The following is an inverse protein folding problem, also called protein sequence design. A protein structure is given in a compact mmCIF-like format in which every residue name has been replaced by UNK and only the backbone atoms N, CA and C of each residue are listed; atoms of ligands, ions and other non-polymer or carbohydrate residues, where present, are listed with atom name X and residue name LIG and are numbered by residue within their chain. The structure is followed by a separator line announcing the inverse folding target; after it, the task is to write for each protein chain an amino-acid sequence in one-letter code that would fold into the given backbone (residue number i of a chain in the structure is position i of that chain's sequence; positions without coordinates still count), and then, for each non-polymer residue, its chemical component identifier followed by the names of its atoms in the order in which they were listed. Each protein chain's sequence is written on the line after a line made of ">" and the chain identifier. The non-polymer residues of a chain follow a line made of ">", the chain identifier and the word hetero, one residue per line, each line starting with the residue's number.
data_IF_196067554226
#
_entry.id   IF_196067554226
#
_cell.length_a   1.000
_cell.length_b   1.000
_cell.length_c   1.000
_cell.angle_alpha   90.00
_cell.angle_beta   90.00
_cell.angle_gamma   90.00
#
_symmetry.space_group_name_H-M   'P 1'
#
loop_
_entity.id
_entity.type
_entity.pdbx_description
1 polymer ?
#
# COMPACT_ATOMS: atom_id res chain seq x y z
N UNK A 1 -42.45 4.51 6.82
CA UNK A 1 -42.61 3.55 5.93
C UNK A 1 -42.46 4.37 4.39
N UNK A 2 -41.68 4.43 3.56
CA UNK A 2 -42.03 4.80 1.94
C UNK A 2 -40.94 4.41 1.34
N UNK A 3 -40.71 3.01 0.50
CA UNK A 3 -39.81 2.57 -0.21
C UNK A 3 -39.84 3.07 -1.59
N UNK A 4 -38.91 3.27 -2.16
CA UNK A 4 -38.21 3.11 -3.59
C UNK A 4 -39.36 3.26 -4.17
N UNK A 5 -39.40 4.52 -5.70
CA UNK A 5 -38.90 4.45 -6.42
C UNK A 5 -37.98 5.23 -7.48
N UNK A 6 -36.90 4.10 -8.01
CA UNK A 6 -35.95 4.62 -8.93
C UNK A 6 -36.51 3.74 -10.00
N UNK A 7 -36.90 3.86 -11.19
CA UNK A 7 -36.63 3.79 -12.45
C UNK A 7 -35.70 2.64 -13.13
N UNK A 8 -36.34 1.45 -13.41
CA UNK A 8 -35.44 0.14 -13.89
C UNK A 8 -35.94 0.84 -15.72
N UNK A 9 -35.31 1.26 -16.25
CA UNK A 9 -35.91 1.00 -17.48
C UNK A 9 -34.72 1.74 -18.35
N UNK A 10 -34.29 0.41 -18.90
CA UNK A 10 -32.91 0.52 -19.90
C UNK A 10 -32.03 -0.97 -19.73
N UNK A 11 -32.90 -1.81 -20.44
CA UNK A 11 -31.66 -3.35 -20.25
C UNK A 11 -32.59 -3.52 -21.93
N UNK A 12 -34.01 -2.48 -22.46
CA UNK A 12 -34.14 -2.88 -23.40
C UNK A 12 -33.71 -2.91 -24.82
N UNK A 13 -32.59 -1.51 -25.25
CA UNK A 13 -32.04 -1.35 -26.48
C UNK A 13 -31.04 -1.22 -26.78
N UNK A 14 -30.13 -2.57 -26.06
CA UNK A 14 -28.75 -3.25 -26.29
C UNK A 14 -28.78 -3.55 -27.76
N UNK A 15 -28.23 -3.03 -28.72
CA UNK A 15 -27.53 -3.39 -30.08
C UNK A 15 -27.35 -4.50 -29.61
N UNK A 16 -27.70 -6.04 -30.84
CA UNK A 16 -26.57 -7.37 -30.90
C UNK A 16 -25.68 -7.29 -30.22
N UNK A 17 -24.65 -6.28 -30.86
CA UNK A 17 -23.39 -6.39 -30.91
C UNK A 17 -22.82 -5.44 -29.46
N UNK A 18 -23.62 -4.95 -28.76
CA UNK A 18 -23.37 -4.55 -27.40
C UNK A 18 -23.58 -5.59 -26.34
N UNK A 19 -24.02 -6.86 -26.65
CA UNK A 19 -24.48 -7.81 -26.02
C UNK A 19 -24.11 -8.58 -26.10
N UNK A 20 -22.99 -8.81 -26.96
CA UNK A 20 -21.77 -9.95 -27.36
C UNK A 20 -20.64 -9.42 -27.06
N UNK A 21 -20.18 -8.31 -26.94
CA UNK A 21 -19.21 -7.88 -26.28
C UNK A 21 -19.34 -7.44 -24.66
N UNK A 22 -20.33 -7.49 -23.95
CA UNK A 22 -20.63 -7.54 -22.92
C UNK A 22 -20.44 -8.65 -22.44
N UNK A 23 -20.48 -10.00 -23.08
CA UNK A 23 -20.59 -11.39 -22.71
C UNK A 23 -19.51 -11.41 -22.69
N UNK A 24 -18.63 -10.88 -23.83
CA UNK A 24 -17.18 -11.36 -23.78
C UNK A 24 -16.52 -10.81 -22.56
N UNK A 25 -16.80 -9.79 -22.44
CA UNK A 25 -16.29 -8.84 -21.02
C UNK A 25 -16.45 -9.57 -19.63
N UNK A 26 -17.41 -10.32 -19.22
CA UNK A 26 -18.33 -10.87 -18.27
C UNK A 26 -17.28 -12.05 -18.17
N UNK A 27 -17.02 -12.93 -19.53
CA UNK A 27 -16.50 -13.99 -19.32
C UNK A 27 -14.73 -14.19 -19.41
N UNK A 28 -14.62 -12.97 -19.46
CA UNK A 28 -12.93 -12.48 -19.51
C UNK A 28 -12.52 -12.27 -17.51
N UNK A 29 -13.51 -11.67 -17.26
CA UNK A 29 -13.29 -11.35 -15.67
C UNK A 29 -13.95 -12.60 -14.89
N UNK A 30 -14.59 -13.31 -15.61
CA UNK A 30 -14.71 -14.49 -14.63
C UNK A 30 -13.53 -15.37 -14.95
N UNK A 31 -12.84 -15.57 -16.18
CA UNK A 31 -11.87 -16.10 -16.13
C UNK A 31 -10.84 -15.53 -15.03
N UNK A 32 -10.52 -14.40 -14.95
CA UNK A 32 -9.27 -13.88 -14.31
C UNK A 32 -9.39 -14.15 -12.81
N UNK A 33 -11.08 -13.60 -12.56
CA UNK A 33 -11.27 -14.56 -11.23
C UNK A 33 -11.33 -15.52 -10.70
N UNK A 34 -11.34 -16.69 -11.56
CA UNK A 34 -10.87 -18.43 -11.81
C UNK A 34 -9.49 -18.43 -11.77
N UNK A 35 -8.36 -17.30 -12.46
CA UNK A 35 -6.88 -17.54 -12.35
C UNK A 35 -6.90 -16.46 -10.86
N UNK A 36 -7.54 -15.94 -10.02
CA UNK A 36 -6.84 -15.15 -8.84
C UNK A 36 -7.25 -16.64 -8.08
N UNK A 37 -8.55 -17.08 -7.76
CA UNK A 37 -8.80 -18.03 -6.70
C UNK A 37 -7.58 -19.14 -7.03
N UNK A 38 -7.38 -19.71 -8.20
CA UNK A 38 -6.20 -20.81 -8.80
C UNK A 38 -5.22 -20.28 -7.73
N UNK A 39 -4.44 -19.09 -8.08
CA UNK A 39 -3.26 -18.45 -7.26
C UNK A 39 -3.16 -18.76 -5.64
N UNK A 40 -4.91 -17.87 -5.58
CA UNK A 40 -4.77 -18.25 -3.67
C UNK A 40 -4.58 -19.86 -3.21
N UNK A 41 -5.09 -20.26 -3.94
CA UNK A 41 -5.06 -22.08 -3.65
C UNK A 41 -3.98 -22.92 -3.84
N UNK A 42 -3.03 -22.35 -4.65
CA UNK A 42 -1.94 -22.72 -5.16
C UNK A 42 -0.81 -22.05 -3.43
N UNK A 43 -1.04 -20.67 -3.71
CA UNK A 43 -0.36 -20.23 -2.05
C UNK A 43 -0.79 -21.26 -0.74
N UNK A 44 -1.95 -20.95 -0.76
CA UNK A 44 -2.40 -22.30 0.55
C UNK A 44 -1.71 -23.33 0.60
N UNK A 45 -1.79 -24.21 -0.88
CA UNK A 45 -0.99 -25.60 -1.29
C UNK A 45 0.44 -25.80 -1.03
N UNK A 46 1.02 -24.71 -0.86
CA UNK A 46 2.40 -24.62 -0.74
C UNK A 46 2.45 -23.92 0.78
N UNK A 47 2.07 -23.38 1.22
CA UNK A 47 1.74 -23.08 2.66
C UNK A 47 1.79 -24.55 4.01
N UNK A 48 0.83 -25.15 2.92
CA UNK A 48 0.56 -26.46 3.73
C UNK A 48 1.51 -27.84 3.46
N UNK A 49 1.98 -27.57 2.09
CA UNK A 49 3.69 -28.22 2.07
C UNK A 49 4.88 -28.10 2.64
N UNK A 50 4.67 -26.63 3.03
CA UNK A 50 5.74 -26.21 4.04
C UNK A 50 5.64 -26.59 5.59
N UNK A 51 4.36 -26.10 5.60
CA UNK A 51 4.37 -27.13 7.12
C UNK A 51 4.31 -28.70 7.32
N UNK A 52 3.97 -28.98 6.28
CA UNK A 52 4.31 -30.66 6.14
C UNK A 52 5.76 -30.89 6.30
N UNK A 53 6.47 -30.18 5.77
CA UNK A 53 8.03 -30.35 5.24
C UNK A 53 8.81 -29.90 6.70
N UNK A 54 8.12 -29.13 7.27
CA UNK A 54 8.53 -28.48 8.32
C UNK A 54 8.12 -29.67 9.74
N UNK A 55 7.46 -30.70 10.00
CA UNK A 55 6.77 -31.41 10.41
C UNK A 55 7.63 -32.72 10.46
N UNK A 56 7.96 -32.84 9.04
CA UNK A 56 8.56 -34.36 8.55
C UNK A 56 10.12 -33.74 8.62
N UNK A 57 10.72 -32.73 8.63
CA UNK A 57 12.27 -32.39 9.52
C UNK A 57 12.16 -32.52 10.66
N UNK A 58 11.41 -32.05 11.36
CA UNK A 58 11.34 -32.22 12.71
C UNK A 58 11.20 -33.90 12.96
N UNK A 59 10.60 -34.69 12.49
CA UNK A 59 10.56 -35.96 12.63
C UNK A 59 11.51 -36.64 12.54
N UNK A 60 12.58 -36.51 10.91
CA UNK A 60 13.56 -36.60 10.89
C UNK A 60 15.24 -36.69 11.50
N UNK A 61 14.48 -35.53 12.57
CA UNK A 61 15.58 -34.97 13.46
C UNK A 61 15.70 -35.50 14.76
N UNK A 62 14.85 -36.43 14.86
CA UNK A 62 13.99 -37.08 15.97
C UNK A 62 14.74 -38.21 15.92
N UNK A 63 14.55 -39.17 14.30
CA UNK A 63 14.95 -40.28 13.92
C UNK A 63 16.26 -40.69 13.89
N UNK A 64 16.93 -39.15 13.28
CA UNK A 64 18.53 -39.20 13.23
C UNK A 64 19.41 -39.32 14.95
N UNK A 65 18.73 -38.31 15.56
CA UNK A 65 19.08 -38.38 17.02
C UNK A 65 18.92 -39.73 18.10
N UNK A 66 17.80 -40.21 17.63
CA UNK A 66 17.56 -42.00 18.22
C UNK A 66 18.65 -42.95 17.70
N UNK A 67 18.96 -42.62 16.49
CA UNK A 67 20.00 -43.99 16.24
C UNK A 67 21.14 -43.38 16.21
N UNK A 68 21.64 -42.19 16.18
CA UNK A 68 22.66 -42.06 16.86
C UNK A 68 23.43 -42.30 18.38
N UNK A 69 21.99 -42.32 19.24
CA UNK A 69 21.85 -42.85 20.32
C UNK A 69 22.18 -44.57 20.56
N UNK A 70 21.17 -44.78 19.42
CA UNK A 70 21.53 -46.51 19.52
C UNK A 70 23.13 -46.77 19.29
N UNK A 71 23.72 -46.24 18.21
CA UNK A 71 24.81 -46.59 17.55
C UNK A 71 26.38 -46.36 18.51
N UNK A 72 25.65 -45.05 19.69
CA UNK A 72 26.63 -44.91 20.98
C UNK A 72 26.45 -46.09 21.80
N UNK A 73 25.42 -46.30 22.27
CA UNK A 73 24.87 -47.36 23.14
C UNK A 73 25.78 -48.69 22.32
N UNK A 74 25.57 -48.86 21.05
CA UNK A 74 26.56 -50.16 21.08
C UNK A 74 27.50 -50.51 20.63
N UNK A 75 28.18 -49.18 20.67
CA UNK A 75 29.72 -48.88 20.17
C UNK A 75 30.05 -48.55 22.26
N UNK A 76 29.54 -48.37 22.83
CA UNK A 76 30.16 -48.37 24.09
C UNK A 76 30.00 -49.74 24.87
N UNK A 77 28.68 -50.08 24.57
CA UNK A 77 28.46 -51.87 24.94
C UNK A 77 29.91 -52.59 24.51
N UNK A 78 30.37 -52.36 23.17
CA UNK A 78 31.51 -53.34 22.59
C UNK A 78 32.94 -52.41 23.22
N UNK A 79 32.82 -51.47 23.55
CA UNK A 79 34.48 -50.68 24.50
C UNK A 79 34.60 -51.61 25.29
N UNK A 80 33.28 -51.57 26.04
CA UNK A 80 33.52 -52.10 27.78
C UNK A 80 33.39 -53.43 27.66
N UNK A 81 33.25 -54.12 27.00
CA UNK A 81 33.65 -55.61 26.90
C UNK A 81 34.78 -56.22 26.43
N UNK A 82 35.72 -54.97 25.39
CA UNK A 82 37.09 -55.36 25.19
C UNK A 82 38.07 -54.36 25.90
N UNK A 83 37.99 -53.03 26.61
CA UNK A 83 38.62 -52.09 27.17
C UNK A 83 37.75 -51.58 28.57
N UNK A 84 38.71 -51.15 29.34
CA UNK A 84 38.66 -50.66 30.78
C UNK A 84 37.68 -49.43 30.14
N UNK A 85 36.93 -49.28 31.48
CA UNK A 85 35.57 -48.15 31.75
C UNK A 85 35.48 -46.88 31.53
N UNK A 86 37.12 -46.45 31.48
CA UNK A 86 37.21 -44.94 31.33
C UNK A 86 37.21 -44.68 29.97
N UNK A 87 37.81 -45.24 28.96
CA UNK A 87 38.07 -45.30 27.38
C UNK A 87 36.71 -44.85 26.65
N UNK A 88 35.75 -46.07 27.40
CA UNK A 88 34.46 -45.73 26.81
C UNK A 88 33.71 -44.37 26.72
N UNK A 89 34.21 -43.59 28.03
CA UNK A 89 33.62 -42.58 28.18
C UNK A 89 34.10 -41.16 27.33
N UNK A 90 35.58 -41.31 27.27
CA UNK A 90 35.80 -40.49 26.13
C UNK A 90 35.56 -40.54 25.00
N UNK A 91 35.28 -41.74 23.92
CA UNK A 91 35.18 -41.66 22.75
C UNK A 91 33.60 -41.65 22.81
N UNK A 92 32.49 -41.61 23.69
CA UNK A 92 30.99 -41.07 23.56
C UNK A 92 31.43 -39.71 23.64
N UNK A 93 31.83 -39.10 24.62
CA UNK A 93 32.03 -37.38 25.00
C UNK A 93 32.38 -36.76 23.28
N UNK A 94 33.85 -37.36 22.65
CA UNK A 94 34.32 -36.82 21.15
C UNK A 94 32.77 -37.30 19.87
N UNK A 95 32.57 -38.19 20.11
CA UNK A 95 31.20 -38.41 19.15
C UNK A 95 29.85 -37.68 19.25
N UNK A 96 29.49 -37.20 20.28
CA UNK A 96 28.73 -36.11 20.27
C UNK A 96 28.88 -35.21 20.47
N UNK A 97 30.23 -34.44 20.63
CA UNK A 97 31.01 -33.64 20.21
C UNK A 97 30.61 -33.16 18.83
N UNK A 98 31.44 -34.36 17.72
CA UNK A 98 31.29 -34.74 16.35
C UNK A 98 29.13 -33.89 16.26
N UNK A 99 28.91 -35.05 16.89
CA UNK A 99 27.68 -34.96 16.26
C UNK A 99 26.81 -33.40 16.02
N UNK A 100 26.95 -32.90 17.08
CA UNK A 100 26.84 -31.41 17.46
C UNK A 100 27.59 -30.50 16.67
N UNK A 101 28.50 -30.72 16.22
CA UNK A 101 28.88 -29.93 15.22
C UNK A 101 28.30 -30.27 13.82
N UNK A 102 28.33 -31.48 13.20
CA UNK A 102 27.51 -31.49 11.94
C UNK A 102 25.76 -30.79 12.06
N UNK A 103 25.05 -30.59 13.43
CA UNK A 103 23.92 -30.52 13.20
C UNK A 103 24.01 -28.56 13.22
N UNK A 104 24.87 -28.42 13.71
CA UNK A 104 25.04 -26.69 13.43
C UNK A 104 25.25 -26.51 11.97
N UNK A 105 26.20 -27.26 11.39
CA UNK A 105 26.44 -26.94 9.85
C UNK A 105 25.10 -27.50 9.32
N UNK A 106 24.69 -28.37 9.26
CA UNK A 106 22.82 -28.47 8.71
C UNK A 106 22.15 -27.16 9.45
N UNK A 107 21.87 -26.86 10.64
CA UNK A 107 21.36 -25.58 10.40
C UNK A 107 21.61 -24.46 9.83
N UNK A 108 22.92 -24.11 9.76
CA UNK A 108 23.61 -23.28 9.23
C UNK A 108 22.95 -23.33 7.46
N UNK A 109 23.38 -24.78 6.89
CA UNK A 109 22.69 -24.38 5.61
C UNK A 109 21.43 -24.28 5.38
N UNK A 110 20.35 -24.28 6.45
CA UNK A 110 19.18 -23.72 6.41
C UNK A 110 18.60 -22.45 6.99
N UNK A 111 19.60 -22.05 7.13
CA UNK A 111 19.74 -20.27 7.27
C UNK A 111 20.12 -19.84 6.05
N UNK A 112 21.38 -20.07 5.45
CA UNK A 112 22.05 -19.85 4.39
C UNK A 112 20.98 -19.81 3.15
N UNK A 113 20.04 -21.04 3.26
CA UNK A 113 18.85 -21.43 2.14
C UNK A 113 17.73 -20.04 2.11
N UNK A 114 17.45 -19.69 3.43
CA UNK A 114 16.48 -18.90 3.71
C UNK A 114 16.78 -17.54 3.09
N UNK A 115 18.38 -17.41 3.50
CA UNK A 115 18.74 -15.97 3.16
C UNK A 115 19.09 -15.72 1.71
N UNK A 116 19.03 -16.64 0.97
CA UNK A 116 18.97 -16.85 -0.41
C UNK A 116 17.73 -16.50 -1.33
N UNK A 117 16.86 -17.06 -0.78
CA UNK A 117 15.25 -17.05 -1.15
C UNK A 117 14.56 -15.25 -0.82
N UNK A 118 14.97 -14.72 0.12
CA UNK A 118 15.19 -13.13 0.81
C UNK A 118 16.06 -12.46 -0.24
N UNK A 119 17.18 -12.83 -1.05
CA UNK A 119 17.85 -12.01 -1.60
C UNK A 119 17.92 -11.49 -2.76
N UNK A 120 16.86 -13.05 -3.72
CA UNK A 120 16.45 -13.20 -4.75
C UNK A 120 14.67 -12.45 -4.82
N UNK A 121 14.04 -12.32 -3.68
CA UNK A 121 12.93 -11.42 -3.66
C UNK A 121 13.47 -9.79 -3.72
N UNK A 122 14.50 -9.62 -2.92
CA UNK A 122 14.89 -8.16 -2.97
C UNK A 122 15.76 -7.70 -4.48
N UNK A 123 16.14 -8.61 -4.59
CA UNK A 123 16.77 -8.11 -5.96
C UNK A 123 15.67 -8.06 -7.26
N UNK A 124 14.74 -8.99 -7.58
CA UNK A 124 13.36 -8.40 -8.15
C UNK A 124 12.65 -7.32 -7.81
N UNK A 125 13.00 -6.81 -6.49
CA UNK A 125 12.60 -5.44 -6.05
C UNK A 125 13.13 -4.40 -6.94
N UNK A 126 14.58 -4.71 -7.55
CA UNK A 126 15.47 -3.46 -7.44
C UNK A 126 15.30 -3.64 -9.33
N UNK A 127 15.41 -4.81 -9.72
CA UNK A 127 14.72 -5.07 -11.34
C UNK A 127 14.14 -4.23 -11.93
N UNK A 128 12.99 -3.37 -11.16
CA UNK A 128 12.31 -2.57 -12.02
C UNK A 128 12.14 -1.31 -11.66
N UNK A 129 12.93 -1.42 -13.54
CA UNK A 129 14.07 0.04 -13.46
C UNK A 129 12.36 0.89 -14.27
N UNK A 130 12.01 2.13 -13.09
CA UNK A 130 11.40 3.08 -13.41
C UNK A 130 11.58 3.77 -15.19
N UNK A 131 10.44 3.62 -15.98
CA UNK A 131 10.43 4.04 -16.95
C UNK A 131 10.10 5.67 -16.61
N UNK A 132 11.27 6.60 -17.16
CA UNK A 132 11.62 7.93 -16.88
C UNK A 132 11.42 8.80 -17.32
N UNK A 133 9.91 9.04 -18.01
CA UNK A 133 9.57 10.52 -17.90
C UNK A 133 9.22 11.45 -17.07
N UNK A 134 9.54 12.80 -17.19
CA UNK A 134 9.81 13.81 -16.06
C UNK A 134 8.09 14.61 -15.97
N UNK A 135 7.64 14.60 -15.56
CA UNK A 135 6.35 15.32 -16.12
C UNK A 135 6.46 16.81 -15.97
N UNK A 136 6.50 17.54 -16.76
CA UNK A 136 6.17 19.29 -16.81
C UNK A 136 4.82 19.41 -17.27
N UNK A 137 3.64 19.66 -16.75
CA UNK A 137 2.51 19.74 -16.98
C UNK A 137 2.11 21.18 -16.28
N UNK A 138 1.29 22.26 -17.14
CA UNK A 138 0.76 23.26 -16.42
C UNK A 138 -0.42 23.57 -16.07
N UNK A 139 -1.34 22.40 -16.85
CA UNK A 139 -2.81 22.41 -16.90
C UNK A 139 -3.15 20.92 -16.98
N UNK A 140 -3.61 19.64 -16.32
CA UNK A 140 -3.60 18.85 -16.71
C UNK A 140 -5.08 18.47 -16.30
N UNK A 141 -5.19 17.66 -17.75
CA UNK A 141 -6.40 17.12 -18.16
C UNK A 141 -6.45 15.35 -17.86
N UNK A 142 -7.06 15.07 -16.50
CA UNK A 142 -7.71 13.41 -16.23
C UNK A 142 -8.64 12.87 -16.96
N UNK A 143 -7.98 12.03 -17.72
CA UNK A 143 -9.17 10.99 -18.56
C UNK A 143 -9.21 9.67 -17.61
N UNK A 144 -10.51 9.18 -17.37
CA UNK A 144 -10.80 7.72 -16.88
C UNK A 144 -11.08 7.21 -17.92
N UNK A 145 -10.69 6.02 -18.96
CA UNK A 145 -11.60 4.76 -19.12
C UNK A 145 -11.54 3.34 -18.73
N UNK A 146 -11.94 3.34 -17.78
CA UNK A 146 -11.74 1.96 -16.94
C UNK A 146 -12.85 2.36 -15.45
N UNK A 147 -12.71 0.70 -14.85
CA UNK A 147 -13.97 0.38 -14.32
C UNK A 147 -13.11 0.31 -13.26
N UNK A 148 -13.54 1.03 -11.81
CA UNK A 148 -13.03 0.27 -10.69
C UNK A 148 -14.14 0.13 -9.44
N UNK A 149 -13.41 -1.16 -8.92
CA UNK A 149 -14.56 -1.82 -8.44
C UNK A 149 -15.83 -1.77 -8.86
N UNK A 150 -17.14 -1.35 -8.13
CA UNK A 150 -18.78 -1.14 -8.68
C UNK A 150 -18.95 -0.34 -9.71
N UNK A 151 -17.55 0.66 -9.33
CA UNK A 151 -17.78 2.07 -10.42
C UNK A 151 -17.24 2.13 -11.65
N UNK A 152 -18.41 2.50 -12.95
CA UNK A 152 -17.98 2.37 -14.28
C UNK A 152 -17.54 4.12 -14.25
N UNK A 153 -16.04 4.23 -14.61
CA UNK A 153 -15.87 5.42 -14.93
C UNK A 153 -15.75 5.71 -16.24
N UNK A 154 -15.58 4.81 -17.51
CA UNK A 154 -15.62 4.82 -19.12
C UNK A 154 -16.29 6.33 -19.14
N UNK A 155 -15.26 6.98 -20.22
CA UNK A 155 -15.09 7.93 -20.92
C UNK A 155 -15.78 9.40 -19.89
N UNK A 156 -15.38 8.95 -18.73
CA UNK A 156 -14.93 10.21 -17.51
C UNK A 156 -14.11 11.04 -17.83
N UNK A 157 -13.93 12.39 -18.30
CA UNK A 157 -12.71 12.96 -18.17
C UNK A 157 -13.40 14.40 -17.55
N UNK A 158 -11.84 14.78 -16.73
CA UNK A 158 -12.40 15.78 -15.68
C UNK A 158 -11.10 16.87 -16.51
N UNK A 159 -12.01 18.25 -16.88
CA UNK A 159 -11.58 19.24 -17.37
C UNK A 159 -10.20 19.85 -16.66
N UNK A 160 -9.13 20.87 -17.20
CA UNK A 160 -8.37 21.80 -16.51
C UNK A 160 -9.31 22.93 -15.95
N UNK A 161 -8.69 22.89 -14.45
CA UNK A 161 -9.10 23.90 -13.83
C UNK A 161 -11.10 23.83 -13.68
N UNK A 162 -11.11 22.40 -13.40
CA UNK A 162 -12.51 21.66 -12.99
C UNK A 162 -12.62 20.84 -11.92
N UNK A 163 -13.84 21.58 -11.25
CA UNK A 163 -14.20 20.60 -9.67
C UNK A 163 -14.84 19.22 -10.33
N UNK A 164 -14.70 18.16 -10.51
CA UNK A 164 -14.98 17.03 -10.99
C UNK A 164 -15.65 16.79 -9.64
N UNK A 165 -16.62 16.03 -9.56
CA UNK A 165 -16.88 14.98 -8.37
C UNK A 165 -17.45 13.08 -8.82
N UNK A 166 -16.56 12.47 -8.44
CA UNK A 166 -17.16 11.27 -8.33
C UNK A 166 -17.34 10.30 -7.19
N UNK A 167 -18.82 10.29 -7.63
CA UNK A 167 -19.72 9.70 -6.55
C UNK A 167 -20.02 7.96 -6.05
N UNK A 168 -20.29 7.57 -5.69
CA UNK A 168 -20.71 6.13 -5.34
C UNK A 168 -19.07 4.70 -5.52
N UNK A 169 -18.22 5.35 -4.91
CA UNK A 169 -17.09 4.84 -4.88
C UNK A 169 -16.97 4.23 -3.57
N UNK A 170 -16.94 2.76 -3.37
CA UNK A 170 -16.37 2.21 -2.19
C UNK A 170 -15.08 2.29 -1.47
N UNK A 171 -14.73 2.32 0.24
CA UNK A 171 -13.81 2.75 0.57
C UNK A 171 -12.56 2.25 0.01
N UNK A 172 -12.27 0.72 -0.20
CA UNK A 172 -11.70 0.12 -0.90
C UNK A 172 -11.02 0.55 -2.50
N UNK A 173 -12.39 1.26 -3.50
CA UNK A 173 -12.11 1.81 -4.31
C UNK A 173 -11.30 2.80 -4.65
N UNK A 174 -12.07 3.89 -4.10
CA UNK A 174 -11.23 4.81 -3.77
C UNK A 174 -10.01 5.12 -3.37
N UNK A 175 -9.45 3.69 -2.24
CA UNK A 175 -8.12 3.41 -1.70
C UNK A 175 -7.38 3.09 -2.89
N UNK A 176 -7.94 2.36 -3.38
CA UNK A 176 -6.97 1.82 -5.10
C UNK A 176 -7.07 3.08 -6.17
N UNK A 177 -8.16 3.77 -6.62
CA UNK A 177 -8.02 4.54 -7.32
C UNK A 177 -6.69 5.87 -6.70
N UNK A 178 -6.32 6.42 -5.66
CA UNK A 178 -5.46 6.96 -5.19
C UNK A 178 -4.26 6.17 -5.36
N UNK A 179 -3.96 4.94 -5.09
CA UNK A 179 -2.96 4.55 -5.11
C UNK A 179 -2.58 4.14 -6.53
N UNK A 180 -3.29 4.28 -7.79
CA UNK A 180 -3.07 3.69 -9.11
C UNK A 180 -2.33 5.25 -9.62
N UNK A 181 -3.27 6.26 -9.03
CA UNK A 181 -3.33 8.18 -9.39
C UNK A 181 -1.90 8.32 -8.70
N UNK A 182 -0.93 7.40 -7.68
CA UNK A 182 0.43 7.90 -6.88
C UNK A 182 1.32 6.60 -7.80
N UNK A 183 0.81 6.37 -8.93
CA UNK A 183 1.97 5.25 -9.39
C UNK A 183 2.37 4.32 -7.78
N UNK A 184 1.10 4.12 -7.52
CA UNK A 184 1.82 2.74 -6.48
C UNK A 184 1.53 1.31 -7.28
N UNK A 185 0.19 1.30 -7.68
CA UNK A 185 -0.26 0.37 -8.29
C UNK A 185 -1.01 0.44 -9.53
N UNK A 186 -0.68 -0.88 -10.41
CA UNK A 186 -1.15 -0.65 -11.15
C UNK A 186 -2.75 -0.99 -11.69
N UNK A 187 -3.43 -0.58 -12.67
CA UNK A 187 -4.50 -0.76 -13.45
C UNK A 187 -4.45 -2.07 -13.67
N UNK A 188 -6.06 -3.14 -13.13
CA UNK A 188 -6.17 -4.32 -13.39
C UNK A 188 -6.70 -4.51 -14.83
N UNK A 189 -7.54 -2.98 -14.94
CA UNK A 189 -8.11 -3.03 -16.51
C UNK A 189 -8.55 -1.32 -16.52
N UNK A 190 -8.27 -1.05 -17.67
CA UNK A 190 -8.96 0.14 -18.40
C UNK A 190 -7.33 0.77 -18.68
N UNK A 191 -7.59 2.38 -18.99
CA UNK A 191 -6.69 2.77 -18.61
C UNK A 191 -6.91 4.59 -18.11
N UNK A 192 -6.42 4.77 -17.35
CA UNK A 192 -6.22 6.59 -16.90
C UNK A 192 -4.92 7.12 -17.25
N UNK A 193 -5.13 8.23 -17.99
CA UNK A 193 -4.90 9.52 -18.82
C UNK A 193 -4.66 10.69 -17.91
N UNK A 194 -2.81 11.05 -17.79
CA UNK A 194 -2.63 12.73 -17.53
C UNK A 194 -2.38 13.37 -19.21
N UNK A 195 -3.35 14.17 -19.24
CA UNK A 195 -2.79 15.02 -20.45
C UNK A 195 -2.49 13.86 -21.82
N UNK A 196 -3.45 13.40 -21.74
CA UNK A 196 -3.60 12.39 -23.34
C UNK A 196 -2.40 10.93 -23.13
N UNK A 197 -1.84 11.05 -22.05
CA UNK A 197 -0.51 9.88 -21.90
C UNK A 197 -0.97 9.18 -20.88
N UNK A 198 -0.75 8.21 -21.00
CA UNK A 198 -0.86 6.65 -19.85
C UNK A 198 -0.11 7.07 -18.32
N UNK A 199 -1.04 7.20 -17.63
CA UNK A 199 -0.29 7.26 -16.10
C UNK A 199 1.16 6.31 -16.07
N UNK A 200 0.56 5.15 -16.61
CA UNK A 200 1.69 4.31 -16.52
C UNK A 200 3.11 4.61 -16.92
N UNK A 201 2.97 5.50 -18.10
CA UNK A 201 4.41 6.36 -18.44
C UNK A 201 5.40 7.05 -18.00
N UNK A 202 4.55 7.52 -16.48
CA UNK A 202 5.29 8.20 -15.84
C UNK A 202 5.96 7.53 -14.83
N UNK A 203 7.38 8.87 -14.17
CA UNK A 203 7.77 8.16 -13.18
C UNK A 203 6.85 8.56 -11.58
N UNK A 204 7.06 7.51 -10.45
CA UNK A 204 6.30 8.08 -9.48
C UNK A 204 6.74 8.90 -8.91
N UNK A 205 8.07 8.94 -8.78
CA UNK A 205 8.11 10.41 -8.31
C UNK A 205 7.55 11.93 -9.07
N UNK A 206 7.55 11.75 -10.35
CA UNK A 206 6.92 12.78 -10.99
C UNK A 206 5.37 13.05 -10.32
N UNK A 207 4.66 11.70 -10.43
CA UNK A 207 3.05 11.86 -10.13
C UNK A 207 2.69 12.47 -8.79
N UNK A 208 3.91 11.74 -7.66
CA UNK A 208 3.96 12.50 -6.16
C UNK A 208 3.74 13.77 -6.71
N UNK A 209 4.96 14.51 -6.95
CA UNK A 209 5.40 16.53 -7.38
C UNK A 209 3.94 16.88 -8.12
N UNK A 210 3.30 16.11 -9.08
CA UNK A 210 2.29 16.60 -9.87
C UNK A 210 1.26 16.54 -9.34
N UNK A 211 0.62 15.40 -8.35
CA UNK A 211 -0.82 15.50 -7.74
C UNK A 211 -0.76 15.12 -5.96
N UNK A 212 -1.69 16.16 -5.67
CA UNK A 212 -1.30 16.52 -4.43
C UNK A 212 -3.26 15.97 -3.87
N UNK A 213 -2.67 15.05 -2.90
CA UNK A 213 -3.88 13.91 -2.55
C UNK A 213 -3.79 14.23 -0.82
N UNK A 214 -5.01 14.88 -0.84
CA UNK A 214 -5.59 14.58 0.45
C UNK A 214 -6.63 13.24 0.98
N UNK A 215 -6.42 12.44 1.66
CA UNK A 215 -6.69 11.58 1.74
C UNK A 215 -8.07 11.29 3.40
N UNK A 216 -8.52 10.71 3.43
CA UNK A 216 -9.28 11.12 4.52
C UNK A 216 -8.91 10.20 6.22
N UNK A 217 -7.67 9.46 5.99
CA UNK A 217 -7.34 9.50 7.27
C UNK A 217 -5.75 9.82 6.93
N UNK A 218 -4.80 10.08 7.69
CA UNK A 218 -3.60 10.06 7.53
C UNK A 218 -2.79 8.48 7.81
N UNK A 219 -1.82 8.52 7.35
CA UNK A 219 -0.83 7.49 8.15
C UNK A 219 0.10 8.03 8.85
N UNK A 220 -0.15 8.36 10.26
CA UNK A 220 0.86 8.99 11.25
C UNK A 220 1.40 8.29 11.92
N UNK A 221 2.69 8.40 12.06
CA UNK A 221 3.61 7.67 13.17
C UNK A 221 3.55 8.41 14.56
N UNK A 222 3.31 7.87 15.84
CA UNK A 222 3.11 8.90 16.75
C UNK A 222 4.21 10.06 17.37
N UNK A 223 5.74 9.55 16.40
CA UNK A 223 6.52 10.80 16.81
C UNK A 223 6.35 11.81 15.63
N UNK A 224 5.32 11.97 14.92
CA UNK A 224 4.90 13.05 13.77
C UNK A 224 4.86 14.72 14.80
N UNK A 225 5.64 15.58 14.38
CA UNK A 225 4.92 17.01 14.56
C UNK A 225 3.98 17.42 13.87
N UNK A 226 3.30 18.62 13.89
CA UNK A 226 2.64 19.11 13.30
C UNK A 226 3.93 20.24 11.72
N UNK A 227 4.99 20.20 12.68
CA UNK A 227 6.32 20.80 11.01
C UNK A 227 6.57 20.02 10.56
N UNK A 228 6.56 18.94 11.03
CA UNK A 228 7.29 17.20 9.81
C UNK A 228 6.40 16.65 9.25
N UNK A 229 5.35 16.86 9.56
CA UNK A 229 4.54 16.58 8.64
C UNK A 229 3.93 17.50 7.93
N UNK A 230 3.91 18.99 7.68
CA UNK A 230 3.66 19.94 6.86
C UNK A 230 4.83 20.11 5.98
N UNK A 231 6.01 19.67 6.49
CA UNK A 231 7.78 19.83 5.58
C UNK A 231 7.35 18.31 4.10
N UNK A 232 7.37 17.16 4.96
CA UNK A 232 6.97 16.00 3.76
C UNK A 232 8.23 15.85 3.20
N UNK A 233 9.39 15.98 3.75
CA UNK A 233 10.35 16.03 2.85
C UNK A 233 10.83 16.83 1.75
N UNK A 234 10.12 17.98 2.13
CA UNK A 234 10.84 19.29 1.09
C UNK A 234 11.16 20.43 2.04
N UNK A 235 11.49 21.32 1.91
CA UNK A 235 12.47 22.53 2.70
C UNK A 235 11.74 23.51 2.61
N UNK A 236 10.70 23.47 3.17
CA UNK A 236 9.45 25.58 3.48
C UNK A 236 9.97 26.12 4.25
N UNK A 237 10.13 27.54 3.92
CA UNK A 237 10.38 28.84 4.91
C UNK A 237 9.14 28.67 5.93
N UNK A 238 9.46 29.05 6.99
CA UNK A 238 8.85 29.40 8.35
C UNK A 238 7.16 30.15 7.68
N UNK A 239 7.90 31.03 7.07
CA UNK A 239 7.07 31.72 6.72
C UNK A 239 5.93 31.29 5.43
N UNK A 240 6.16 30.87 4.73
CA UNK A 240 5.40 29.89 3.75
C UNK A 240 4.46 29.04 4.44
N UNK A 241 4.81 28.02 5.56
CA UNK A 241 4.49 26.99 6.44
C UNK A 241 3.41 27.67 7.23
N UNK A 242 3.62 28.68 7.70
CA UNK A 242 2.38 29.66 8.49
C UNK A 242 1.84 30.08 7.53
N UNK A 243 1.94 31.11 6.18
CA UNK A 243 0.83 31.03 5.51
C UNK A 243 0.57 30.34 5.00
N UNK A 244 0.80 29.13 4.41
CA UNK A 244 -0.31 27.82 4.30
C UNK A 244 -1.28 27.75 5.48
N UNK A 245 -0.72 27.07 6.59
CA UNK A 245 -1.42 27.13 7.89
C UNK A 245 -2.93 28.84 8.55
N UNK A 246 -2.23 29.68 8.37
CA UNK A 246 -3.59 30.63 8.14
C UNK A 246 -4.53 30.72 7.05
N UNK A 247 -4.18 30.58 5.75
CA UNK A 247 -5.28 30.17 4.79
C UNK A 247 -6.12 29.16 5.22
N UNK A 248 -5.74 28.11 5.57
CA UNK A 248 -6.62 26.46 5.99
C UNK A 248 -7.52 26.82 7.70
N UNK A 249 -6.74 28.43 8.30
CA UNK A 249 -7.17 28.50 9.50
C UNK A 249 -7.14 27.64 10.51
N UNK A 250 -5.67 27.04 10.64
CA UNK A 250 -5.21 26.32 11.50
C UNK A 250 -4.37 26.34 12.79
N UNK A 251 -3.70 28.09 12.24
CA UNK A 251 -2.69 28.31 12.36
C UNK A 251 -2.86 29.00 14.13
N UNK A 252 -3.83 29.78 14.14
CA UNK A 252 -4.41 30.00 15.73
C UNK A 252 -4.29 28.57 16.55
N UNK A 253 -4.86 27.63 16.01
CA UNK A 253 -5.10 26.48 16.89
C UNK A 253 -3.73 25.75 17.25
N UNK A 254 -2.87 25.63 16.03
CA UNK A 254 -1.25 25.33 16.32
C UNK A 254 -0.45 26.27 17.39
N UNK A 255 -0.74 27.63 17.64
CA UNK A 255 -0.32 28.43 18.41
C UNK A 255 -0.70 29.00 19.83
N UNK A 256 -1.73 28.08 20.01
CA UNK A 256 -2.15 28.00 21.10
C UNK A 256 -2.13 26.79 21.99
N UNK A 257 -1.16 26.14 21.50
CA UNK A 257 -0.60 24.29 22.10
C UNK A 257 0.94 25.20 22.56
N UNK A 258 1.49 25.11 24.19
CA UNK A 258 2.67 25.57 24.42
C UNK A 258 4.29 25.11 23.47
N UNK A 259 3.94 24.38 22.49
CA UNK A 259 4.99 23.60 21.48
C UNK A 259 4.82 23.90 20.27
N UNK A 260 3.84 24.82 19.92
CA UNK A 260 3.35 25.27 18.50
C UNK A 260 3.51 24.61 17.31
N UNK A 261 4.13 24.66 16.40
CA UNK A 261 4.87 23.99 14.87
C UNK A 261 5.31 22.62 15.69
N UNK A 262 5.97 22.77 16.99
CA UNK A 262 7.09 21.41 17.52
C UNK A 262 5.59 20.16 17.91
N UNK A 263 4.45 20.61 18.20
CA UNK A 263 3.16 20.12 18.98
C UNK A 263 2.90 18.43 18.10
N UNK A 264 2.74 17.29 18.86
CA UNK A 264 2.97 15.76 18.40
C UNK A 264 1.16 16.43 17.51
N UNK A 265 1.37 15.74 16.60
CA UNK A 265 -0.35 15.55 15.59
C UNK A 265 -1.09 14.72 16.24
N UNK A 266 -0.83 13.96 17.22
CA UNK A 266 -1.85 12.37 17.77
C UNK A 266 -2.88 13.88 18.93
N UNK A 267 -1.85 15.14 19.48
CA UNK A 267 -3.00 16.33 20.28
C UNK A 267 -3.70 16.83 18.94
N UNK A 268 -4.20 16.89 17.72
CA UNK A 268 -5.22 17.35 16.73
C UNK A 268 -6.40 16.16 17.08
N UNK A 269 -7.40 16.72 16.76
CA UNK A 269 -8.31 16.41 16.28
C UNK A 269 -8.74 15.72 14.93
N UNK A 270 -9.73 15.00 14.62
CA UNK A 270 -9.05 14.45 12.90
C UNK A 270 -9.56 15.44 11.82
N UNK A 271 -10.31 16.55 12.22
CA UNK A 271 -10.30 17.53 11.20
C UNK A 271 -10.05 18.68 11.57
N UNK A 272 -9.29 18.94 12.71
CA UNK A 272 -7.77 19.84 12.70
C UNK A 272 -6.71 19.23 12.13
N UNK A 273 -6.39 17.65 11.96
CA UNK A 273 -5.67 17.04 11.29
C UNK A 273 -5.91 17.20 10.05
N UNK A 274 -6.80 17.41 9.32
CA UNK A 274 -7.40 17.45 7.86
C UNK A 274 -7.31 18.54 7.55
N UNK A 275 -7.28 19.85 7.92
CA UNK A 275 -7.02 20.85 8.04
C UNK A 275 -5.34 21.39 7.78
N UNK A 276 -4.86 20.64 8.55
CA UNK A 276 -3.21 20.62 8.50
C UNK A 276 -2.87 19.53 7.21
N UNK A 277 -3.52 18.69 6.68
CA UNK A 277 -3.05 18.24 5.55
C UNK A 277 -3.92 18.99 4.23
N UNK A 278 -4.90 19.92 4.33
CA UNK A 278 -5.01 20.96 3.61
C UNK A 278 -3.75 21.87 3.37
N UNK A 279 -3.40 22.87 4.80
CA UNK A 279 -2.07 23.59 4.84
C UNK A 279 -0.96 22.41 3.56
N UNK A 280 -0.76 21.49 3.91
CA UNK A 280 0.18 20.75 2.97
C UNK A 280 -0.26 20.64 1.60
N UNK A 281 -1.33 20.56 1.49
CA UNK A 281 -1.31 20.17 -0.04
C UNK A 281 -1.18 21.54 -0.90
N UNK A 282 -1.86 22.79 0.06
CA UNK A 282 -0.97 24.35 -0.45
C UNK A 282 0.01 24.21 -0.67
N UNK A 283 1.17 24.14 0.40
CA UNK A 283 2.68 23.87 0.17
C UNK A 283 3.38 22.74 -0.91
N UNK A 284 2.17 22.49 -1.38
CA UNK A 284 2.86 21.26 -2.57
C UNK A 284 2.82 22.06 -3.73
N UNK A 285 1.94 23.36 -4.11
CA UNK A 285 1.76 23.68 -5.08
C UNK A 285 0.88 22.98 -6.24
N UNK A 286 1.30 22.17 -6.26
CA UNK A 286 0.51 20.90 -7.17
C UNK A 286 -0.93 21.40 -8.13
N UNK A 287 -0.81 21.20 -9.58
CA UNK A 287 -2.16 21.59 -10.55
C UNK A 287 -3.11 20.67 -10.32
N UNK A 288 -3.12 19.74 -10.24
CA UNK A 288 -3.67 18.69 -9.74
C UNK A 288 -4.39 17.69 -8.36
N UNK A 289 -5.38 18.30 -7.34
CA UNK A 289 -5.81 17.80 -6.53
C UNK A 289 -6.78 16.37 -6.59
N UNK A 290 -6.46 15.55 -5.19
CA UNK A 290 -7.42 14.79 -4.98
C UNK A 290 -7.88 14.38 -3.87
N UNK A 291 -9.11 15.03 -3.71
CA UNK A 291 -9.87 14.70 -2.27
C UNK A 291 -10.49 13.61 -1.92
N UNK A 292 -9.73 12.90 -0.72
CA UNK A 292 -10.86 11.51 -0.27
C UNK A 292 -12.33 12.12 0.19
N UNK A 293 -13.30 12.37 0.22
CA UNK A 293 -14.11 12.78 0.99
C UNK A 293 -14.64 14.45 0.73
N UNK A 294 -15.37 14.70 1.64
CA UNK A 294 -15.71 15.96 1.92
C UNK A 294 -14.82 16.93 2.82
N UNK A 295 -14.39 17.59 2.37
CA UNK A 295 -14.00 19.09 2.97
C UNK A 295 -14.92 19.82 3.88
N UNK A 296 -15.87 19.29 5.06
CA UNK A 296 -16.33 19.74 5.75
C UNK A 296 -15.45 20.39 7.10
N UNK A 297 -15.31 21.77 7.14
CA UNK A 297 -15.21 22.45 8.51
C UNK A 297 -16.22 21.68 9.74
N UNK A 298 -15.11 22.59 10.81
CA UNK A 298 -15.31 22.20 12.81
C UNK A 298 -16.78 22.51 12.67
N UNK A 299 -16.92 24.24 12.58
CA UNK A 299 -18.10 25.01 12.99
C UNK A 299 -18.38 25.73 12.00
N UNK A 300 -19.76 26.36 12.36
CA UNK A 300 -20.84 27.22 11.00
C UNK A 300 -19.94 28.64 11.38
N UNK A 301 -18.92 28.86 12.22
CA UNK A 301 -18.48 30.24 11.78
C UNK A 301 -16.91 30.07 10.87
N UNK A 302 -16.48 29.22 11.63
CA UNK A 302 -14.99 28.64 10.24
C UNK A 302 -15.88 28.55 9.05
N UNK A 303 -16.76 27.77 8.88
CA UNK A 303 -17.23 27.30 7.12
C UNK A 303 -16.74 28.32 6.28
N UNK A 304 -17.92 29.69 6.47
CA UNK A 304 -17.46 30.59 5.69
C UNK A 304 -16.28 31.31 4.73
N UNK A 305 -15.42 31.41 5.96
CA UNK A 305 -13.58 31.51 5.83
C UNK A 305 -13.07 30.51 5.04
N UNK A 306 -13.41 29.78 5.40
CA UNK A 306 -12.42 28.57 5.01
C UNK A 306 -13.07 28.03 3.81
N UNK A 307 -14.46 27.88 3.39
CA UNK A 307 -15.08 27.85 2.25
C UNK A 307 -14.50 29.10 1.30
N UNK A 308 -14.56 30.31 1.40
CA UNK A 308 -14.49 31.21 0.53
C UNK A 308 -12.78 31.48 0.17
N UNK A 309 -12.05 30.42 0.90
CA UNK A 309 -10.76 30.39 0.62
C UNK A 309 -10.20 29.50 -0.13
N UNK A 310 -10.87 28.26 -0.39
CA UNK A 310 -11.26 27.09 -1.08
C UNK A 310 -11.52 27.13 -2.55
N UNK A 311 -13.02 28.16 -2.15
CA UNK A 311 -13.24 28.13 -3.51
C UNK A 311 -12.15 29.21 -4.88
N UNK A 312 -11.57 30.23 -3.72
CA UNK A 312 -10.48 30.69 -5.14
C UNK A 312 -9.55 29.92 -5.54
N UNK A 313 -9.06 29.01 -4.21
CA UNK A 313 -8.08 27.82 -4.95
C UNK A 313 -8.28 26.83 -6.02
N UNK A 314 -9.83 26.59 -5.62
CA UNK A 314 -10.97 25.49 -6.64
C UNK A 314 -11.02 26.32 -7.99
N UNK A 315 -10.84 27.29 -8.12
CA UNK A 315 -10.88 28.39 -9.40
C UNK A 315 -9.99 28.41 -10.01
N UNK A 316 -8.46 28.20 -9.62
CA UNK A 316 -7.41 28.12 -9.81
C UNK A 316 -6.98 26.30 -10.32
N UNK A 317 -7.06 25.26 -9.88
CA UNK A 317 -7.08 24.41 -10.05
C UNK A 317 -7.71 23.37 -10.36
N UNK A 318 -7.28 22.18 -11.21
CA UNK A 318 -8.03 20.98 -11.37
C UNK A 318 -8.23 19.72 -9.97
N UNK A 319 -9.27 19.98 -9.43
CA UNK A 319 -9.43 19.35 -8.44
C UNK A 319 -10.74 17.69 -8.39
N UNK A 320 -10.48 16.56 -8.08
CA UNK A 320 -11.09 15.43 -7.81
C UNK A 320 -11.61 15.45 -6.44
N UNK A 321 -12.49 15.08 -6.67
CA UNK A 321 -13.19 14.65 -4.87
C UNK A 321 -14.61 13.51 -5.46
N UNK A 322 -13.48 12.62 -4.88
CA UNK A 322 -13.96 11.11 -4.29
C UNK A 322 -15.23 11.39 -3.25
N UNK A 323 -16.47 10.80 -3.24
CA UNK A 323 -17.38 10.80 -2.63
C UNK A 323 -18.12 8.99 -2.46
#
# INVERSE_FOLDING_TARGET
>A
MTCIYIVVESARSATPWNREENRKKRKKSAMVWKAEQRKFEMSQKEHQQQQKLNIWRLGMRKLYGCSGLLICSLVLLRVVYIHDRYMAITVLLETQRLLQQLLKLYDSVGTFQKGWIDCERIINIEGETPNQQNIVYIRPTVAFDTVIGSVNLLNRQCNPISHTKIDGLDSDSRWHLIKVLRGIEKLTWGTIRLDHQDITTYSSQALRESIGILPSKFPTTGNDTCHTFLLNGFDYNEDEIRAACIKVNIDKKIQSFSSNYSTYITALTKQELRRLGLARLLLQRTELWVLDGDIIPLDDTEIFSLSKTLNVVFDSKTVITLR
#
